data_IF_223686791170
#
_entry.id   IF_223686791170
#
_cell.length_a   1.000
_cell.length_b   1.000
_cell.length_c   1.000
_cell.angle_alpha   90.00
_cell.angle_beta   90.00
_cell.angle_gamma   90.00
#
_symmetry.space_group_name_H-M   'P 1'
#
loop_
_entity.id
_entity.type
_entity.pdbx_description
1 polymer ?
#
# COMPACT_ATOMS: atom_id res chain seq x y z
N UNK A 1 -25.00 24.82 -3.35
CA UNK A 1 -23.38 25.05 -2.46
C UNK A 1 -22.70 25.81 -2.55
N UNK A 2 -22.36 27.01 -2.37
CA UNK A 2 -21.08 27.73 -3.13
C UNK A 2 -19.94 27.69 -2.38
N UNK A 3 -19.12 27.84 -3.56
CA UNK A 3 -17.74 27.41 -3.31
C UNK A 3 -16.89 27.46 -1.82
N UNK A 4 -17.47 28.70 -1.24
CA UNK A 4 -17.24 28.81 -0.13
C UNK A 4 -17.63 27.66 1.28
N UNK A 5 -18.92 27.60 1.18
CA UNK A 5 -19.22 26.39 1.84
C UNK A 5 -18.13 25.05 1.58
N UNK A 6 -18.28 24.91 0.32
CA UNK A 6 -17.45 23.54 0.43
C UNK A 6 -16.15 23.53 1.10
N UNK A 7 -14.93 24.94 0.65
CA UNK A 7 -13.96 25.26 1.65
C UNK A 7 -13.95 24.88 3.18
N UNK A 8 -14.89 25.38 3.61
CA UNK A 8 -15.44 25.07 5.05
C UNK A 8 -15.24 24.18 5.64
N UNK A 9 -16.30 22.61 4.72
CA UNK A 9 -16.44 22.01 5.55
C UNK A 9 -15.43 20.97 4.92
N UNK A 10 -14.36 21.04 4.24
CA UNK A 10 -13.12 20.68 3.35
C UNK A 10 -12.02 21.12 5.03
N UNK A 11 -12.37 21.75 4.99
CA UNK A 11 -11.25 22.82 6.39
C UNK A 11 -11.79 21.80 7.88
N UNK A 12 -13.00 22.07 7.92
CA UNK A 12 -13.88 20.90 9.22
C UNK A 12 -13.09 19.64 8.84
N UNK A 13 -13.58 19.04 7.71
CA UNK A 13 -13.01 17.82 7.66
C UNK A 13 -11.55 17.60 8.08
N UNK A 14 -10.91 18.19 7.34
CA UNK A 14 -9.16 18.06 7.81
C UNK A 14 -9.26 18.33 8.99
N UNK A 15 -9.59 19.14 9.65
CA UNK A 15 -9.37 19.71 11.34
C UNK A 15 -9.75 18.63 11.83
N UNK A 16 -10.96 17.47 11.79
CA UNK A 16 -11.31 16.52 12.22
C UNK A 16 -10.32 15.14 12.07
N UNK A 17 -9.93 14.69 10.82
CA UNK A 17 -8.83 14.42 11.00
C UNK A 17 -7.05 14.24 11.95
N UNK A 18 -7.11 15.61 11.56
CA UNK A 18 -6.44 16.10 12.43
C UNK A 18 -6.07 15.42 14.05
N UNK A 19 -7.29 15.98 14.39
CA UNK A 19 -7.76 15.59 15.50
C UNK A 19 -7.69 14.69 16.23
N UNK A 20 -8.65 13.43 15.10
CA UNK A 20 -8.23 12.34 15.47
C UNK A 20 -6.69 11.50 15.70
N UNK A 21 -6.18 11.99 14.98
CA UNK A 21 -4.45 11.16 15.02
C UNK A 21 -4.11 12.12 16.30
N UNK A 22 -4.21 13.57 16.65
CA UNK A 22 -3.84 14.24 17.80
C UNK A 22 -4.25 13.22 18.81
N UNK A 23 -5.80 12.96 19.22
CA UNK A 23 -5.77 12.35 20.25
C UNK A 23 -5.75 10.99 20.05
N UNK A 24 -5.00 10.04 19.42
CA UNK A 24 -4.60 8.32 19.17
C UNK A 24 -3.14 8.81 19.41
N UNK A 25 -2.30 9.96 19.45
CA UNK A 25 -1.27 10.45 20.25
C UNK A 25 -0.87 10.55 21.59
N UNK A 26 -2.31 11.11 22.07
CA UNK A 26 -2.19 11.93 23.74
C UNK A 26 -2.13 10.44 24.71
N UNK A 27 -2.57 8.90 24.44
CA UNK A 27 -2.01 8.08 25.09
C UNK A 27 -1.01 7.57 25.26
N UNK A 28 0.42 8.14 24.11
CA UNK A 28 1.41 7.46 23.99
C UNK A 28 1.34 6.69 23.11
N UNK A 29 0.76 6.06 22.80
CA UNK A 29 0.32 4.86 21.38
C UNK A 29 1.42 5.79 20.23
N UNK A 30 0.89 6.72 20.02
CA UNK A 30 1.63 7.44 18.47
C UNK A 30 3.36 7.45 18.36
N UNK A 31 3.75 7.73 19.84
CA UNK A 31 5.14 7.80 19.82
C UNK A 31 5.81 6.68 19.95
N UNK A 32 5.09 5.45 20.36
CA UNK A 32 5.19 3.87 19.84
C UNK A 32 5.07 3.54 18.64
N UNK A 33 4.00 4.10 17.71
CA UNK A 33 3.69 3.71 16.39
C UNK A 33 5.30 5.17 15.26
N UNK A 34 5.79 5.54 16.24
CA UNK A 34 6.78 6.39 15.95
C UNK A 34 7.69 5.92 15.25
N UNK A 35 7.81 6.47 13.60
CA UNK A 35 9.23 5.78 12.49
C UNK A 35 10.05 5.48 13.66
N UNK A 36 10.65 5.70 14.33
CA UNK A 36 11.86 4.99 15.01
C UNK A 36 11.97 3.68 15.45
N UNK A 37 10.86 2.74 15.82
CA UNK A 37 10.40 1.45 15.67
C UNK A 37 10.26 0.52 14.53
N UNK A 38 10.15 1.69 13.25
CA UNK A 38 9.73 0.97 12.22
C UNK A 38 10.91 0.21 11.25
N UNK A 39 11.65 -0.96 10.67
CA UNK A 39 12.99 -1.08 10.48
C UNK A 39 12.72 -0.48 9.01
N UNK A 40 14.00 -0.06 8.86
CA UNK A 40 14.46 0.55 7.62
C UNK A 40 14.27 -0.01 6.46
N UNK A 41 14.07 -1.35 6.51
CA UNK A 41 14.29 -2.25 5.05
C UNK A 41 12.51 -2.61 4.53
N UNK A 42 11.49 -2.08 5.87
CA UNK A 42 9.80 -2.32 5.36
C UNK A 42 9.81 -0.42 5.27
N UNK A 43 10.77 0.39 5.68
CA UNK A 43 10.67 1.56 4.72
C UNK A 43 10.56 1.28 3.33
N UNK A 44 12.00 0.54 3.07
CA UNK A 44 12.34 0.49 1.96
C UNK A 44 11.50 -0.19 1.05
N UNK A 45 10.70 -0.94 1.72
CA UNK A 45 9.86 -1.96 0.66
C UNK A 45 8.33 -1.02 0.54
N UNK A 46 8.02 -0.30 1.23
CA UNK A 46 6.83 0.79 1.56
C UNK A 46 6.80 1.47 -0.12
N UNK A 47 8.10 2.53 -0.07
CA UNK A 47 8.45 2.99 -0.68
C UNK A 47 9.04 2.67 -2.18
N UNK A 48 8.93 1.11 -2.29
CA UNK A 48 8.73 1.04 -3.81
C UNK A 48 7.76 0.57 -4.28
N UNK A 49 6.52 -0.36 -3.22
CA UNK A 49 5.39 -0.73 -3.73
C UNK A 49 4.56 0.18 -3.78
N UNK A 50 4.67 0.81 -2.64
CA UNK A 50 3.41 1.69 -2.03
C UNK A 50 2.82 3.26 -3.08
N UNK A 51 4.03 3.88 -3.19
CA UNK A 51 3.59 5.10 -4.53
C UNK A 51 3.60 4.24 -5.98
N UNK A 52 2.30 5.15 -6.18
CA UNK A 52 1.91 4.90 -7.97
C UNK A 52 3.08 4.68 -9.05
N UNK A 53 4.16 6.08 -8.41
CA UNK A 53 5.17 6.49 -9.67
C UNK A 53 6.19 5.42 -9.20
N UNK A 54 6.21 4.36 -8.35
CA UNK A 54 7.14 2.94 -8.55
C UNK A 54 6.58 2.02 -8.84
N UNK A 55 5.28 1.53 -8.49
CA UNK A 55 5.09 0.25 -8.62
C UNK A 55 3.95 0.47 -9.74
N UNK A 56 3.05 1.82 -10.56
CA UNK A 56 2.33 1.70 -11.79
C UNK A 56 0.66 1.59 -11.14
N UNK A 57 1.01 1.47 -10.08
CA UNK A 57 -0.53 1.11 -9.32
C UNK A 57 -0.92 1.60 -7.79
N UNK A 58 -2.01 1.63 -7.58
CA UNK A 58 -2.23 2.96 -6.88
C UNK A 58 -3.29 1.53 -5.58
N UNK A 59 -2.81 1.04 -4.51
CA UNK A 59 -3.52 0.63 -3.53
C UNK A 59 -3.76 1.58 -2.69
N UNK A 60 -5.51 1.31 -2.37
CA UNK A 60 -6.13 2.19 -1.55
C UNK A 60 -6.28 1.47 -0.58
N UNK A 61 -6.60 2.01 0.46
CA UNK A 61 -7.32 1.66 1.81
C UNK A 61 -8.18 0.36 1.79
N UNK A 62 -8.68 0.30 0.75
CA UNK A 62 -9.72 -0.37 0.66
C UNK A 62 -9.36 -1.58 -0.04
N UNK A 63 -8.28 -1.41 -0.75
CA UNK A 63 -7.75 -2.78 -1.13
C UNK A 63 -7.20 -3.56 -0.45
N UNK A 64 -6.20 -2.63 0.53
CA UNK A 64 -5.40 -3.04 1.17
C UNK A 64 -6.20 -4.21 2.69
N UNK A 65 -7.82 -3.32 2.68
CA UNK A 65 -8.44 -4.30 3.64
C UNK A 65 -9.22 -5.14 3.35
N UNK A 66 -8.99 -5.61 1.66
CA UNK A 66 -9.40 -6.65 1.08
C UNK A 66 -8.40 -8.15 1.03
N UNK A 67 -6.71 -7.06 0.55
CA UNK A 67 -5.76 -8.06 0.50
C UNK A 67 -5.82 -8.90 1.91
N UNK A 68 -6.07 -8.22 3.48
CA UNK A 68 -5.55 -8.48 4.41
C UNK A 68 -7.06 -9.63 4.92
N UNK A 69 -8.23 -9.51 4.06
CA UNK A 69 -9.41 -10.54 4.24
C UNK A 69 -8.93 -11.98 3.43
N UNK A 70 -7.54 -11.82 2.10
CA UNK A 70 -7.53 -12.89 1.55
C UNK A 70 -6.57 -13.75 2.84
N UNK A 71 -6.11 -13.08 3.56
CA UNK A 71 -5.01 -13.65 4.61
C UNK A 71 -5.47 -14.23 5.90
N UNK A 72 -6.90 -14.01 5.96
CA UNK A 72 -8.13 -14.12 7.12
C UNK A 72 -7.85 -13.78 8.44
N UNK A 73 -7.22 -12.08 7.92
CA UNK A 73 -7.14 -10.99 8.51
C UNK A 73 -8.24 -10.06 8.41
N UNK A 74 -8.57 -9.27 9.26
CA UNK A 74 -9.19 -8.29 9.83
C UNK A 74 -8.80 -7.06 10.01
N UNK A 75 -8.19 -5.93 9.01
CA UNK A 75 -7.62 -4.73 9.99
C UNK A 75 -8.33 -3.54 9.53
N UNK A 76 -8.48 -2.89 10.85
CA UNK A 76 -9.42 -1.69 10.52
C UNK A 76 -8.37 -0.89 9.72
N UNK A 77 -9.74 0.12 9.19
CA UNK A 77 -9.01 1.09 8.04
C UNK A 77 -8.48 1.81 8.64
N UNK A 78 -7.29 2.41 8.46
CA UNK A 78 -5.97 3.32 8.94
C UNK A 78 -5.81 4.15 7.74
N UNK A 79 -4.79 4.84 7.82
CA UNK A 79 -3.95 5.50 6.84
C UNK A 79 -3.27 4.16 6.24
N UNK A 80 -2.72 4.31 4.82
CA UNK A 80 -2.20 3.10 4.49
C UNK A 80 -1.03 2.73 4.58
N UNK A 81 0.15 3.78 4.90
CA UNK A 81 1.26 3.49 5.60
C UNK A 81 0.97 2.72 6.99
N UNK A 82 -0.13 2.57 7.74
CA UNK A 82 -0.39 2.01 9.23
C UNK A 82 -0.45 0.45 8.74
N UNK A 83 -1.23 0.75 7.43
CA UNK A 83 -2.39 -0.63 7.10
C UNK A 83 -0.96 -1.47 7.01
N UNK A 84 0.19 -1.20 5.60
CA UNK A 84 0.96 -1.74 5.34
C UNK A 84 2.03 -2.11 6.31
N UNK A 85 2.24 -1.35 7.30
CA UNK A 85 2.65 -1.93 8.66
C UNK A 85 2.51 -3.21 9.55
N UNK A 86 0.58 -2.99 9.43
CA UNK A 86 0.11 -3.89 10.08
C UNK A 86 0.25 -5.67 9.04
N UNK A 87 0.42 -5.09 7.72
CA UNK A 87 0.55 -6.67 6.93
C UNK A 87 2.08 -7.33 7.39
N UNK A 88 3.23 -6.81 7.60
CA UNK A 88 4.26 -6.65 7.66
C UNK A 88 4.56 -7.12 9.30
N UNK A 89 4.27 -6.60 10.28
CA UNK A 89 3.85 -7.05 11.50
C UNK A 89 3.50 -8.57 11.68
N UNK A 90 2.39 -9.14 10.61
CA UNK A 90 1.59 -10.24 10.25
C UNK A 90 2.34 -11.30 10.64
N UNK A 91 3.52 -10.63 9.45
CA UNK A 91 4.32 -11.29 8.83
C UNK A 91 5.47 -12.32 10.09
N UNK A 92 5.43 -13.51 10.54
CA UNK A 92 6.03 -14.51 11.18
C UNK A 92 7.10 -15.59 10.67
N UNK A 93 6.81 -16.02 9.34
CA UNK A 93 7.52 -16.91 8.79
C UNK A 93 7.88 -16.69 7.22
N UNK A 94 8.90 -17.13 6.42
CA UNK A 94 8.46 -16.83 5.14
C UNK A 94 7.59 -17.46 4.16
N UNK A 95 6.65 -18.03 4.70
CA UNK A 95 5.56 -18.82 3.82
C UNK A 95 4.61 -17.66 4.35
N UNK A 96 4.53 -16.84 5.03
CA UNK A 96 3.33 -15.39 5.67
C UNK A 96 4.50 -14.44 4.59
N UNK A 97 5.45 -14.56 4.29
CA UNK A 97 5.54 -13.41 3.51
C UNK A 97 5.27 -13.27 2.13
N UNK A 98 5.32 -14.65 1.46
CA UNK A 98 4.96 -15.55 0.23
C UNK A 98 3.35 -15.10 0.30
N UNK A 99 2.66 -15.12 1.19
CA UNK A 99 1.47 -14.93 1.27
C UNK A 99 1.03 -13.45 1.47
N UNK A 100 1.60 -12.86 1.59
CA UNK A 100 1.65 -10.86 1.52
C UNK A 100 2.12 -10.49 -0.10
N UNK A 101 3.27 -11.34 -0.34
CA UNK A 101 3.69 -10.86 -1.66
C UNK A 101 2.57 -11.34 -3.14
N UNK A 102 1.57 -12.82 -2.60
CA UNK A 102 0.94 -13.52 -3.39
C UNK A 102 -0.63 -12.27 -3.25
N UNK A 103 -1.08 -12.11 -2.47
CA UNK A 103 -1.87 -10.70 -2.70
C UNK A 103 -1.59 -9.46 -3.23
N UNK A 104 0.14 -9.10 -3.01
CA UNK A 104 0.08 -7.93 -3.73
C UNK A 104 -0.25 -7.78 -4.81
N UNK A 105 0.54 -9.07 -5.34
CA UNK A 105 0.57 -9.15 -6.65
C UNK A 105 -0.71 -9.56 -6.95
N UNK A 106 -1.80 -10.33 -7.10
CA UNK A 106 -2.80 -10.28 -7.68
C UNK A 106 -3.39 -9.43 -7.79
N UNK A 107 -3.29 -8.21 -6.78
CA UNK A 107 -3.99 -7.07 -6.89
C UNK A 107 -3.44 -6.12 -8.00
N UNK A 108 -2.30 -6.23 -8.12
CA UNK A 108 -1.66 -5.91 -9.15
C UNK A 108 -2.21 -6.61 -10.62
N UNK A 109 -2.20 -7.61 -10.80
CA UNK A 109 -2.56 -8.31 -11.82
C UNK A 109 -4.03 -7.73 -12.11
N UNK A 110 -5.00 -7.65 -11.35
CA UNK A 110 -5.80 -7.26 -11.70
C UNK A 110 -6.23 -5.72 -12.51
N UNK A 111 -4.85 -5.14 -11.74
CA UNK A 111 -5.13 -3.65 -12.26
C UNK A 111 -4.02 -3.56 -13.69
N UNK A 112 -3.67 -4.52 -13.56
CA UNK A 112 -2.64 -4.33 -14.89
C UNK A 112 -3.52 -4.63 -15.95
N UNK A 113 -4.99 -6.30 -15.80
CA UNK A 113 -5.71 -6.39 -16.59
C UNK A 113 -6.57 -5.17 -17.05
N UNK A 114 -6.85 -4.71 -16.20
CA UNK A 114 -7.60 -3.02 -16.78
C UNK A 114 -6.60 -2.16 -17.43
N UNK A 115 -5.80 -2.11 -17.49
CA UNK A 115 -4.79 -1.01 -17.89
C UNK A 115 -4.44 -1.16 -19.40
N UNK A 116 -4.67 -3.17 -19.38
CA UNK A 116 -4.55 -4.09 -20.77
C UNK A 116 -5.37 -3.39 -21.68
N UNK A 117 -6.80 -3.80 -20.97
CA UNK A 117 -7.96 -3.39 -21.68
C UNK A 117 -7.99 -1.89 -22.09
N UNK A 118 -7.75 -0.78 -21.59
CA UNK A 118 -7.91 0.64 -21.47
C UNK A 118 -6.63 0.94 -22.49
N UNK A 119 -5.98 0.17 -22.54
CA UNK A 119 -4.08 0.51 -23.81
C UNK A 119 -5.22 0.16 -25.11
N UNK A 120 -5.76 -0.81 -25.30
CA UNK A 120 -6.64 -1.53 -26.72
C UNK A 120 -7.52 -0.48 -26.77
N UNK A 121 -8.02 -0.27 -26.03
CA UNK A 121 -9.48 0.61 -25.92
C UNK A 121 -9.19 1.51 -26.41
N UNK A 122 -7.84 2.48 -25.91
CA UNK A 122 -8.00 4.22 -25.86
C UNK A 122 -6.34 3.85 -26.18
N UNK A 123 -5.96 3.59 -27.70
CA UNK A 123 -4.45 3.90 -28.35
C UNK A 123 -3.53 4.62 -27.73
N UNK A 124 -4.00 6.21 -27.97
CA UNK A 124 -3.30 7.25 -27.71
C UNK A 124 -2.79 7.48 -26.15
N UNK A 125 -3.05 6.63 -25.65
CA UNK A 125 -2.80 6.21 -23.67
C UNK A 125 -1.83 5.48 -23.87
N UNK A 126 -2.16 4.44 -24.46
CA UNK A 126 -1.41 2.81 -25.07
C UNK A 126 0.09 3.24 -23.88
N UNK A 127 0.82 4.12 -24.37
CA UNK A 127 2.46 4.26 -24.00
C UNK A 127 2.02 4.45 -22.48
N UNK A 128 1.37 5.17 -21.62
CA UNK A 128 0.98 5.42 -20.01
C UNK A 128 0.53 4.33 -19.36
N UNK A 129 -0.22 3.41 -20.01
CA UNK A 129 -0.76 1.98 -19.12
C UNK A 129 0.71 0.93 -19.38
N UNK A 130 1.00 0.83 -20.74
CA UNK A 130 2.42 -0.13 -20.93
C UNK A 130 3.39 0.37 -19.69
N UNK A 131 3.99 1.80 -19.08
CA UNK A 131 4.98 2.01 -18.67
C UNK A 131 4.47 1.50 -17.15
N UNK A 132 2.98 1.83 -16.88
CA UNK A 132 2.35 1.25 -15.38
C UNK A 132 2.49 -0.03 -15.18
N UNK A 133 2.18 -1.12 -16.56
CA UNK A 133 2.13 -2.42 -15.91
C UNK A 133 3.64 -2.84 -15.92
N UNK A 134 4.61 -2.36 -17.00
CA UNK A 134 5.76 -2.55 -16.46
C UNK A 134 6.81 -2.39 -15.15
N UNK A 135 6.12 -1.15 -14.62
CA UNK A 135 6.44 -0.73 -13.07
C UNK A 135 5.94 -2.17 -12.08
N UNK A 136 4.71 -2.52 -12.41
CA UNK A 136 4.11 -3.28 -11.66
C UNK A 136 4.72 -4.64 -11.64
N UNK A 137 5.41 -5.20 -12.84
CA UNK A 137 5.84 -6.28 -13.22
C UNK A 137 7.60 -6.40 -12.15
N UNK A 138 7.79 -5.13 -12.28
CA UNK A 138 9.35 -5.09 -11.74
C UNK A 138 9.01 -4.74 -10.47
N UNK A 139 7.94 -4.14 -9.56
CA UNK A 139 7.46 -3.87 -8.00
C UNK A 139 7.60 -6.01 -7.72
N UNK A 140 6.49 -6.49 -8.67
CA UNK A 140 6.57 -7.93 -8.19
C UNK A 140 8.29 -8.48 -8.14
N UNK A 141 8.92 -8.53 -9.00
CA UNK A 141 10.57 -9.02 -9.13
C UNK A 141 11.02 -8.49 -8.46
N UNK A 142 10.74 -7.02 -7.66
CA UNK A 142 11.08 -6.43 -6.43
C UNK A 142 10.52 -7.62 -5.02
N UNK A 143 9.75 -7.63 -4.56
CA UNK A 143 9.32 -8.65 -3.74
C UNK A 143 9.78 -9.91 -3.73
N UNK A 144 10.03 -10.46 -4.52
CA UNK A 144 10.65 -11.50 -5.18
C UNK A 144 12.23 -11.64 -4.16
N UNK A 145 12.71 -10.86 -4.89
CA UNK A 145 14.48 -10.14 -4.51
C UNK A 145 14.44 -10.07 -2.85
N UNK A 146 13.71 -9.34 -2.72
CA UNK A 146 13.34 -9.46 -0.79
C UNK A 146 13.14 -10.54 0.16
N UNK A 147 12.43 -11.37 -0.35
CA UNK A 147 11.91 -12.63 0.02
C UNK A 147 13.27 -13.14 -0.01
N UNK A 148 13.97 -13.36 -1.25
CA UNK A 148 15.42 -14.14 -1.09
C UNK A 148 16.17 -13.81 -0.38
N UNK A 149 16.66 -12.10 -0.47
CA UNK A 149 17.25 -11.89 0.46
C UNK A 149 17.13 -11.55 1.78
N UNK A 150 15.92 -11.70 2.22
CA UNK A 150 15.37 -12.03 3.88
C UNK A 150 15.62 -13.21 4.21
N UNK A 151 14.98 -14.63 3.83
CA UNK A 151 14.48 -15.37 4.42
C UNK A 151 15.33 -16.79 3.69
N UNK A 152 15.90 -16.58 2.69
CA UNK A 152 16.73 -17.75 2.17
C UNK A 152 18.09 -17.56 2.54
N UNK A 153 18.79 -16.74 3.24
CA UNK A 153 20.13 -16.99 3.13
C UNK A 153 20.38 -17.53 4.66
N UNK A 154 19.83 -18.30 5.06
CA UNK A 154 20.26 -19.54 6.25
C UNK A 154 20.69 -20.60 5.97
N UNK A 155 22.13 -20.28 5.09
CA UNK A 155 23.14 -21.54 4.60
C UNK A 155 24.25 -21.44 5.43
#
# INVERSE_FOLDING_TARGET
>A
MDMKDLNELRGEFEQMQQRAMDQACVDGSCETDAPEDYPDYLKAIYAEIMPPAKSGVYFSRWDLKRMASGLDESFAIDVRERMFQKFMQWVATPEDFQSVIKQFSQNMDIKCDIYKEYSEKYPSSKEIFDVKIKKAENSKKYFQKVYQEFFTQED
#
